data_IF_247876457993
#
_entry.id   IF_247876457993
#
_cell.length_a   1.000
_cell.length_b   1.000
_cell.length_c   1.000
_cell.angle_alpha   90.00
_cell.angle_beta   90.00
_cell.angle_gamma   90.00
#
_symmetry.space_group_name_H-M   'P 1'
#
loop_
_entity.id
_entity.type
_entity.pdbx_description
1 polymer ?
#
# COMPACT_ATOMS: atom_id res chain seq x y z
N UNK A 1 -31.54 -15.27 20.23
CA UNK A 1 -32.22 -15.48 21.36
C UNK A 1 -33.69 -15.30 21.32
N UNK A 2 -34.35 -14.69 20.20
CA UNK A 2 -35.47 -14.31 20.05
C UNK A 2 -36.24 -15.47 19.34
N UNK A 3 -35.38 -16.49 18.41
CA UNK A 3 -35.86 -17.51 17.60
C UNK A 3 -36.02 -18.40 18.88
N UNK A 4 -35.19 -18.82 19.75
CA UNK A 4 -35.13 -19.92 20.50
C UNK A 4 -36.80 -19.64 21.70
N UNK A 5 -37.14 -17.89 22.06
CA UNK A 5 -38.51 -17.27 22.89
C UNK A 5 -39.58 -17.60 21.93
N UNK A 6 -39.63 -17.74 20.49
CA UNK A 6 -40.52 -17.83 19.53
C UNK A 6 -41.23 -19.66 19.63
N UNK A 7 -40.43 -20.71 19.70
CA UNK A 7 -40.85 -21.76 19.48
C UNK A 7 -41.97 -22.14 20.23
N UNK A 8 -42.90 -23.00 19.44
CA UNK A 8 -44.11 -23.23 19.79
C UNK A 8 -43.93 -24.00 21.19
N UNK A 9 -43.01 -25.30 21.37
CA UNK A 9 -42.86 -25.76 22.37
C UNK A 9 -41.09 -25.91 22.72
N UNK A 10 -41.29 -25.01 23.87
CA UNK A 10 -40.20 -24.10 24.00
C UNK A 10 -40.05 -25.32 25.85
N UNK A 11 -39.21 -26.00 25.30
CA UNK A 11 -38.33 -26.89 26.37
C UNK A 11 -37.42 -26.22 27.52
N UNK A 12 -37.24 -27.09 28.74
CA UNK A 12 -36.42 -26.83 29.72
C UNK A 12 -34.93 -26.55 29.13
N UNK A 13 -34.36 -27.75 27.85
CA UNK A 13 -33.22 -27.44 27.14
C UNK A 13 -33.01 -26.00 26.81
N UNK A 14 -34.16 -25.51 25.74
CA UNK A 14 -33.73 -24.42 25.27
C UNK A 14 -34.03 -23.36 26.16
N UNK A 15 -34.36 -23.49 27.43
CA UNK A 15 -34.31 -22.22 28.68
C UNK A 15 -32.67 -22.05 29.12
N UNK A 16 -32.64 -23.27 28.92
CA UNK A 16 -30.78 -23.35 29.42
C UNK A 16 -30.04 -22.67 28.35
N UNK A 17 -30.13 -23.03 26.91
CA UNK A 17 -29.45 -22.54 25.92
C UNK A 17 -30.27 -20.85 25.31
N UNK A 18 -31.50 -20.44 26.31
CA UNK A 18 -31.29 -19.09 26.33
C UNK A 18 -30.53 -18.16 27.15
N UNK A 19 -30.44 -18.38 28.45
CA UNK A 19 -29.50 -17.99 29.59
C UNK A 19 -28.39 -18.39 29.31
N UNK A 20 -27.74 -19.62 28.49
CA UNK A 20 -26.04 -19.38 28.14
C UNK A 20 -25.70 -18.17 27.15
N UNK A 21 -26.33 -18.31 25.75
CA UNK A 21 -26.54 -17.43 24.96
C UNK A 21 -26.61 -15.92 25.33
N UNK A 22 -27.60 -15.87 26.30
CA UNK A 22 -27.52 -14.71 27.07
C UNK A 22 -26.39 -13.45 27.88
N UNK A 23 -26.12 -14.75 28.69
CA UNK A 23 -24.89 -14.18 29.31
C UNK A 23 -23.63 -14.10 27.99
N UNK A 24 -23.71 -15.40 27.21
CA UNK A 24 -22.39 -14.97 25.81
C UNK A 24 -22.79 -12.84 25.20
N UNK A 25 -24.23 -12.81 25.22
CA UNK A 25 -24.19 -11.46 24.85
C UNK A 25 -24.38 -10.43 25.47
N UNK A 26 -24.10 -10.73 26.99
CA UNK A 26 -24.11 -9.33 28.00
C UNK A 26 -22.69 -9.60 27.69
N UNK A 27 -21.66 -10.52 28.17
CA UNK A 27 -20.20 -10.70 28.10
C UNK A 27 -19.39 -9.91 27.10
N UNK A 28 -20.03 -10.13 25.81
CA UNK A 28 -19.87 -9.20 24.40
C UNK A 28 -20.14 -7.91 24.57
N UNK A 29 -21.08 -7.47 25.50
CA UNK A 29 -21.86 -6.20 25.48
C UNK A 29 -22.36 -5.61 24.27
N UNK A 30 -23.68 -6.73 23.88
CA UNK A 30 -24.40 -6.32 23.02
C UNK A 30 -25.83 -5.75 23.26
N UNK A 31 -25.59 -5.49 24.55
CA UNK A 31 -27.06 -4.64 24.96
C UNK A 31 -26.65 -3.08 24.34
N UNK A 32 -25.10 -2.71 24.61
CA UNK A 32 -24.53 -1.69 24.20
C UNK A 32 -24.15 -1.58 22.81
N UNK A 33 -24.37 -2.64 21.21
CA UNK A 33 -23.46 -2.45 20.85
C UNK A 33 -23.52 -1.94 19.28
N UNK A 34 -25.58 -1.65 19.70
CA UNK A 34 -25.89 -0.41 18.52
C UNK A 34 -25.56 1.13 18.85
N UNK A 35 -25.68 1.32 20.23
CA UNK A 35 -24.96 2.64 20.45
C UNK A 35 -23.92 2.86 20.66
N UNK A 36 -22.72 1.96 20.72
CA UNK A 36 -21.51 1.94 20.61
C UNK A 36 -21.18 2.03 19.11
N UNK A 37 -21.57 1.04 18.09
CA UNK A 37 -21.08 1.25 16.57
C UNK A 37 -21.78 2.89 16.22
N UNK A 38 -22.95 3.19 16.84
CA UNK A 38 -23.55 4.53 16.21
C UNK A 38 -22.56 5.76 16.59
N UNK A 39 -21.67 5.39 17.76
CA UNK A 39 -20.83 6.29 18.03
C UNK A 39 -19.18 6.30 17.59
N UNK A 40 -19.05 4.86 17.37
CA UNK A 40 -17.90 4.68 16.03
C UNK A 40 -18.02 5.55 15.42
N UNK A 41 -18.84 4.98 14.10
CA UNK A 41 -19.06 5.77 12.78
C UNK A 41 -19.17 7.29 13.06
N UNK A 42 -19.59 7.79 13.91
CA UNK A 42 -19.87 9.67 14.39
C UNK A 42 -18.02 9.21 14.41
N UNK A 43 -17.74 8.88 15.32
CA UNK A 43 -16.40 9.42 15.21
C UNK A 43 -15.67 9.44 14.09
N UNK A 44 -15.67 8.28 13.60
CA UNK A 44 -15.05 8.29 11.96
C UNK A 44 -15.57 9.11 11.06
N UNK A 45 -16.70 10.30 11.13
CA UNK A 45 -17.61 11.23 10.44
C UNK A 45 -18.63 11.05 9.75
N UNK A 46 -18.73 9.13 10.00
CA UNK A 46 -20.36 9.01 9.23
C UNK A 46 -21.33 9.44 9.87
N UNK A 47 -21.82 10.91 9.49
CA UNK A 47 -23.35 11.25 9.96
C UNK A 47 -24.16 10.21 10.16
N UNK A 48 -25.40 10.42 11.71
CA UNK A 48 -26.41 9.89 11.79
C UNK A 48 -27.68 9.34 10.68
N UNK A 49 -27.87 10.56 9.86
CA UNK A 49 -28.27 10.47 8.20
C UNK A 49 -27.93 9.36 8.00
N UNK A 50 -26.99 8.88 8.00
CA UNK A 50 -25.95 7.50 6.65
C UNK A 50 -26.07 6.32 7.43
N UNK A 51 -26.41 6.38 8.89
CA UNK A 51 -26.19 5.13 9.48
C UNK A 51 -26.91 4.11 9.10
N UNK A 52 -28.54 4.39 8.51
CA UNK A 52 -29.37 3.49 8.03
C UNK A 52 -29.69 3.10 6.06
N UNK A 53 -28.32 3.95 5.69
CA UNK A 53 -28.11 3.93 4.15
C UNK A 53 -27.65 2.80 4.09
N UNK A 54 -28.23 2.23 2.67
CA UNK A 54 -27.55 0.71 2.76
C UNK A 54 -26.32 1.03 1.72
N UNK A 55 -24.99 -0.04 2.06
CA UNK A 55 -23.87 0.29 1.28
C UNK A 55 -23.64 0.58 0.02
N UNK A 56 -24.59 0.10 -0.75
CA UNK A 56 -24.45 0.30 -1.99
C UNK A 56 -24.98 1.51 -2.80
N UNK A 57 -25.08 2.50 -1.76
CA UNK A 57 -25.75 4.05 -2.03
C UNK A 57 -24.95 5.29 -0.98
N UNK A 58 -23.88 4.27 -0.49
CA UNK A 58 -23.07 5.31 0.32
C UNK A 58 -21.30 5.87 -0.92
N UNK A 59 -21.15 6.96 -1.13
CA UNK A 59 -19.72 7.28 -1.56
C UNK A 59 -18.88 6.03 -0.73
N UNK A 60 -17.66 6.06 -1.66
CA UNK A 60 -16.33 5.46 -1.76
C UNK A 60 -15.43 6.03 -0.24
N UNK A 61 -15.71 7.12 -0.18
CA UNK A 61 -15.12 7.60 1.25
C UNK A 61 -15.99 7.22 2.45
N UNK A 62 -16.91 6.83 2.35
CA UNK A 62 -17.91 6.67 3.22
C UNK A 62 -18.18 5.54 3.47
N UNK A 63 -17.66 4.47 2.65
CA UNK A 63 -18.00 3.15 3.05
C UNK A 63 -16.29 2.71 3.57
N UNK A 64 -15.05 2.99 3.31
CA UNK A 64 -14.06 2.93 3.77
C UNK A 64 -14.35 3.47 5.57
N UNK A 65 -14.75 4.20 5.90
CA UNK A 65 -15.07 4.60 7.24
C UNK A 65 -16.09 3.80 7.87
N UNK A 66 -17.30 3.34 7.11
CA UNK A 66 -18.24 2.10 7.66
C UNK A 66 -17.31 0.64 8.05
N UNK A 67 -16.25 0.63 7.14
CA UNK A 67 -15.53 -0.40 7.17
C UNK A 67 -14.31 -0.53 7.97
N UNK A 68 -14.09 0.80 7.88
CA UNK A 68 -12.77 0.51 9.42
C UNK A 68 -13.78 0.72 10.42
N UNK A 69 -15.16 1.66 10.99
CA UNK A 69 -15.54 0.90 12.11
C UNK A 69 -15.93 -0.07 12.15
N UNK A 70 -16.46 -1.21 11.43
CA UNK A 70 -16.65 -2.93 11.40
C UNK A 70 -14.82 -3.30 12.08
N UNK A 71 -14.06 -2.71 11.35
CA UNK A 71 -12.67 -3.77 12.01
C UNK A 71 -12.72 -3.46 13.56
N UNK A 72 -12.73 -1.99 13.38
CA UNK A 72 -12.30 -1.04 15.08
C UNK A 72 -13.36 -1.84 16.43
N UNK A 73 -14.81 -2.37 15.76
CA UNK A 73 -15.51 -2.83 16.76
C UNK A 73 -15.07 -3.96 17.45
N UNK A 74 -15.01 -3.77 18.54
CA UNK A 74 -14.26 -4.64 19.61
C UNK A 74 -13.08 -4.88 20.17
N UNK A 75 -12.49 -3.17 19.59
CA UNK A 75 -11.31 -3.22 20.02
C UNK A 75 -9.79 -4.27 19.49
N UNK A 76 -9.43 -4.10 18.54
CA UNK A 76 -8.79 -5.22 18.39
C UNK A 76 -7.67 -5.05 18.58
N UNK A 77 -6.74 -6.34 19.43
CA UNK A 77 -5.00 -5.98 19.61
C UNK A 77 -4.20 -5.73 18.12
N UNK A 78 -4.58 -6.37 17.29
CA UNK A 78 -4.19 -6.07 15.47
C UNK A 78 -4.83 -5.77 14.47
N UNK A 79 -4.90 -4.89 14.12
CA UNK A 79 -5.49 -4.07 12.66
C UNK A 79 -4.58 -4.35 11.61
N UNK A 80 -5.21 -5.16 10.73
CA UNK A 80 -4.79 -5.35 9.19
C UNK A 80 -5.66 -4.64 8.36
N UNK A 81 -4.84 -4.12 7.53
CA UNK A 81 -5.00 -2.82 6.09
C UNK A 81 -4.44 -3.56 4.81
N UNK A 82 -5.54 -3.80 3.51
CA UNK A 82 -5.13 -4.09 2.54
C UNK A 82 -5.18 -2.73 1.81
N UNK A 83 -4.15 -2.31 1.28
CA UNK A 83 -4.73 -0.91 -0.05
C UNK A 83 -5.41 -0.24 0.59
N UNK A 84 -5.36 0.25 1.92
CA UNK A 84 -6.94 1.10 2.74
C UNK A 84 -6.85 2.74 1.86
N UNK A 85 -5.55 3.45 1.26
CA UNK A 85 -6.06 4.55 0.26
C UNK A 85 -6.24 4.01 -0.85
N UNK A 86 -6.67 3.09 -1.29
CA UNK A 86 -7.00 3.12 -3.11
C UNK A 86 -8.46 3.76 -2.99
N UNK A 87 -9.14 4.75 -3.96
CA UNK A 87 -9.84 5.13 -4.11
C UNK A 87 -10.60 6.03 -2.97
N UNK A 88 -9.78 6.96 -2.54
CA UNK A 88 -9.56 7.96 -1.64
C UNK A 88 -9.16 8.86 -2.00
N UNK A 89 -9.85 10.49 -1.30
CA UNK A 89 -9.37 11.64 -1.63
C UNK A 89 -8.07 11.80 -0.90
N UNK A 90 -7.39 13.37 -1.18
CA UNK A 90 -6.21 13.26 0.00
C UNK A 90 -6.93 13.99 1.23
N UNK A 91 -7.73 14.27 1.28
CA UNK A 91 -8.40 14.39 2.91
C UNK A 91 -8.91 14.11 3.78
N UNK A 92 -9.62 12.24 3.17
CA UNK A 92 -9.78 11.39 3.75
C UNK A 92 -8.56 10.02 3.72
N UNK A 93 -7.43 10.57 2.75
CA UNK A 93 -6.29 9.73 3.23
C UNK A 93 -5.28 10.46 4.84
N UNK A 94 -5.68 12.08 4.44
CA UNK A 94 -4.51 12.56 5.30
C UNK A 94 -5.61 11.87 6.44
N UNK A 95 -6.59 12.46 6.86
CA UNK A 95 -7.59 11.65 7.94
C UNK A 95 -7.50 10.23 8.78
N UNK A 96 -6.97 9.31 8.02
CA UNK A 96 -6.84 8.01 7.89
C UNK A 96 -5.44 8.40 9.05
N UNK A 97 -4.48 8.70 7.58
CA UNK A 97 -2.63 9.10 8.11
C UNK A 97 -3.29 8.93 9.99
N UNK A 98 -3.33 10.24 10.32
CA UNK A 98 -4.05 10.86 11.54
C UNK A 98 -4.66 9.71 12.75
N UNK A 99 -5.54 8.99 12.00
CA UNK A 99 -6.25 8.46 13.09
C UNK A 99 -5.35 6.77 13.55
N UNK A 100 -4.48 6.38 12.29
CA UNK A 100 -3.04 5.53 12.64
C UNK A 100 -2.37 5.50 13.06
N UNK A 101 -2.08 6.83 13.21
CA UNK A 101 -0.59 7.40 13.77
C UNK A 101 -0.83 7.81 15.57
N UNK A 102 -2.72 7.59 15.68
CA UNK A 102 -2.42 7.61 16.84
C UNK A 102 -3.08 6.54 17.53
N UNK A 103 -3.38 5.03 16.30
CA UNK A 103 -4.09 4.27 16.91
C UNK A 103 -2.66 3.10 17.97
N UNK A 104 -3.25 2.83 19.58
CA UNK A 104 -2.34 2.91 20.40
C UNK A 104 -2.19 1.11 20.26
N UNK A 105 -2.90 0.58 19.66
CA UNK A 105 -2.79 -1.55 19.51
C UNK A 105 -1.76 -1.10 17.92
N UNK A 106 -1.68 -2.44 17.44
CA UNK A 106 -0.54 -3.14 16.31
C UNK A 106 -1.22 -2.59 15.19
N UNK A 107 -0.61 -2.28 14.01
CA UNK A 107 -1.54 -2.15 12.58
C UNK A 107 -0.56 -2.71 11.84
N UNK A 108 -1.10 -3.60 10.43
CA UNK A 108 -0.11 -3.97 9.90
C UNK A 108 -0.81 -3.59 8.53
N UNK A 109 -0.35 -2.68 7.91
CA UNK A 109 -0.65 -2.26 6.38
C UNK A 109 0.33 -2.32 5.03
N UNK A 110 -0.29 -3.27 4.57
CA UNK A 110 0.09 -3.11 2.71
C UNK A 110 -0.49 -1.86 2.20
N UNK A 111 0.15 -1.22 1.88
CA UNK A 111 -0.04 0.04 0.44
C UNK A 111 1.05 -0.08 -0.34
N UNK A 112 0.96 0.73 -1.48
CA UNK A 112 1.46 1.02 -2.75
C UNK A 112 1.83 2.58 -2.76
N UNK A 113 0.89 3.17 -1.76
CA UNK A 113 1.48 4.79 -1.71
C UNK A 113 2.45 4.72 -0.31
N UNK A 114 3.75 5.31 -1.07
CA UNK A 114 5.15 5.64 -0.03
C UNK A 114 4.93 7.32 0.98
N UNK A 115 4.39 7.75 0.98
CA UNK A 115 3.90 9.04 1.68
C UNK A 115 3.34 8.54 2.62
N UNK A 116 2.20 7.29 2.80
CA UNK A 116 1.07 7.02 3.15
C UNK A 116 2.27 6.21 4.66
N UNK A 117 2.74 5.38 4.08
CA UNK A 117 3.68 4.16 4.64
C UNK A 117 4.76 5.52 5.10
N UNK A 118 5.13 6.30 4.86
CA UNK A 118 6.51 7.22 5.31
C UNK A 118 5.41 7.99 6.83
N UNK A 119 4.01 8.33 6.57
CA UNK A 119 3.84 9.08 7.68
C UNK A 119 2.82 7.87 9.01
N UNK A 120 2.80 6.83 8.38
CA UNK A 120 2.02 6.16 9.85
C UNK A 120 3.16 4.81 9.80
N UNK A 121 3.91 4.04 9.04
CA UNK A 121 4.69 2.81 9.64
C UNK A 121 6.14 3.37 10.32
N UNK A 122 6.33 2.54 11.55
CA UNK A 122 7.60 2.62 12.50
C UNK A 122 8.53 1.71 12.01
N UNK A 123 7.97 0.36 11.07
CA UNK A 123 8.76 -0.46 10.94
C UNK A 123 8.47 -0.96 9.67
N UNK A 124 8.93 -1.65 8.86
CA UNK A 124 8.92 -1.87 7.11
C UNK A 124 9.27 -3.73 7.17
N UNK A 125 8.20 -4.18 6.54
CA UNK A 125 8.56 -5.47 6.29
C UNK A 125 9.00 -6.15 5.27
N UNK A 126 10.01 -5.88 4.80
CA UNK A 126 10.84 -6.37 3.89
C UNK A 126 10.11 -7.51 2.76
N UNK A 127 9.15 -7.90 2.09
CA UNK A 127 9.66 -9.26 1.51
C UNK A 127 10.47 -9.63 0.40
N UNK A 128 11.61 -10.42 0.50
CA UNK A 128 12.60 -10.36 -0.66
C UNK A 128 12.95 -11.68 -0.36
N UNK A 129 13.46 -12.42 -1.53
CA UNK A 129 14.14 -13.54 -1.79
C UNK A 129 13.74 -14.65 -0.41
N UNK A 130 11.85 -14.69 -0.67
CA UNK A 130 11.64 -15.66 -0.02
C UNK A 130 11.54 -15.49 1.23
N UNK A 131 11.92 -14.29 1.56
CA UNK A 131 12.44 -14.05 3.46
C UNK A 131 11.66 -12.51 3.92
N UNK A 132 11.18 -12.70 4.89
CA UNK A 132 10.37 -10.97 5.54
C UNK A 132 12.17 -11.01 5.83
N UNK A 133 12.35 -9.49 6.46
CA UNK A 133 13.40 -8.52 6.72
C UNK A 133 12.74 -7.53 7.21
N UNK A 134 13.08 -7.23 8.65
CA UNK A 134 11.49 -6.38 9.02
C UNK A 134 13.41 -5.46 9.66
N UNK A 135 12.51 -3.68 9.12
CA UNK A 135 13.99 -2.73 8.77
C UNK A 135 12.87 -1.93 9.90
N UNK A 136 13.50 -0.57 11.18
CA UNK A 136 13.02 -0.12 12.26
C UNK A 136 13.46 0.95 11.17
N UNK A 137 12.26 1.69 11.29
CA UNK A 137 12.33 3.99 10.79
C UNK A 137 10.66 3.16 9.47
N UNK A 138 10.86 4.47 8.98
CA UNK A 138 9.59 4.48 7.58
C UNK A 138 10.03 4.35 6.56
N UNK A 139 9.50 4.20 5.53
CA UNK A 139 9.52 3.56 4.41
C UNK A 139 10.88 4.46 3.34
N UNK A 140 10.69 5.41 3.66
CA UNK A 140 12.36 6.44 3.16
C UNK A 140 13.81 5.52 3.48
N UNK A 141 13.21 5.31 4.91
CA UNK A 141 14.16 4.88 5.52
C UNK A 141 14.66 3.61 5.18
N UNK A 142 13.93 2.92 4.98
CA UNK A 142 14.12 1.25 4.49
C UNK A 142 14.12 1.05 2.94
N UNK A 143 13.84 2.59 1.97
CA UNK A 143 14.49 2.55 0.55
C UNK A 143 15.96 2.80 0.43
N UNK A 144 16.82 3.62 1.05
CA UNK A 144 17.97 4.61 1.59
C UNK A 144 18.93 3.30 1.57
N UNK A 145 18.26 2.50 2.77
CA UNK A 145 19.03 1.44 3.64
C UNK A 145 19.40 0.02 2.50
N UNK A 146 18.23 -0.03 1.76
CA UNK A 146 18.22 -1.04 1.00
C UNK A 146 18.77 -0.52 -0.41
N UNK A 147 18.65 0.20 -1.23
CA UNK A 147 19.79 0.99 -2.01
C UNK A 147 21.34 0.17 -1.84
N UNK A 148 21.42 0.96 -0.61
CA UNK A 148 22.92 1.00 0.43
C UNK A 148 23.18 -0.39 0.44
N UNK A 149 22.91 -1.20 0.79
CA UNK A 149 22.85 -2.47 1.00
C UNK A 149 23.02 -3.25 -0.52
N UNK A 150 22.54 -2.65 -1.18
CA UNK A 150 22.14 -3.57 -2.51
C UNK A 150 23.96 -3.32 -3.19
N UNK A 151 23.86 -1.97 -3.54
CA UNK A 151 25.46 -1.12 -4.17
C UNK A 151 26.38 -1.74 -3.32
N UNK A 152 26.59 -1.97 -2.19
CA UNK A 152 27.18 -2.67 -1.26
C UNK A 152 28.08 -4.05 -1.48
N UNK A 153 26.56 -5.03 -1.65
CA UNK A 153 26.87 -6.08 -2.10
C UNK A 153 27.06 -6.47 -4.00
N UNK A 154 26.82 -5.84 -4.33
CA UNK A 154 26.74 -5.41 -5.95
C UNK A 154 28.46 -5.18 -6.60
N UNK A 155 29.23 -4.16 -5.31
CA UNK A 155 30.74 -3.90 -5.30
C UNK A 155 31.44 -4.92 -4.64
N UNK A 156 31.24 -5.84 -3.67
CA UNK A 156 31.79 -7.38 -3.63
C UNK A 156 31.42 -8.10 -4.36
N UNK A 157 30.41 -8.32 -5.00
CA UNK A 157 30.21 -9.33 -5.97
C UNK A 157 31.49 -8.92 -6.82
N UNK A 158 30.99 -7.42 -7.96
CA UNK A 158 31.92 -7.60 -8.73
C UNK A 158 33.67 -7.54 -8.69
N UNK A 159 33.62 -7.56 -7.25
CA UNK A 159 35.54 -7.42 -6.10
C UNK A 159 36.03 -8.69 -6.67
N UNK A 160 35.03 -9.98 -6.24
CA UNK A 160 35.10 -11.20 -5.93
C UNK A 160 35.24 -11.52 -7.38
N UNK A 161 34.20 -11.57 -8.50
CA UNK A 161 34.10 -11.94 -9.97
C UNK A 161 35.75 -11.69 -10.45
N UNK A 162 35.95 -10.21 -10.39
CA UNK A 162 37.41 -9.55 -11.37
C UNK A 162 38.03 -10.65 -10.18
N UNK A 163 38.72 -10.51 -9.12
CA UNK A 163 39.74 -11.87 -8.56
C UNK A 163 39.58 -13.14 -8.92
N UNK A 164 38.16 -13.54 -9.18
CA UNK A 164 38.38 -14.81 -9.76
C UNK A 164 38.79 -15.10 -11.46
N UNK A 165 38.58 -14.11 -12.11
CA UNK A 165 38.85 -13.89 -13.26
C UNK A 165 40.03 -13.79 -13.27
N UNK A 166 41.17 -12.81 -12.69
CA UNK A 166 42.47 -12.60 -12.50
C UNK A 166 43.37 -14.05 -12.01
N UNK A 167 42.73 -15.00 -11.05
CA UNK A 167 43.07 -16.53 -10.30
C UNK A 167 42.93 -17.23 -11.63
N UNK A 168 41.63 -17.33 -12.40
CA UNK A 168 41.70 -18.27 -13.47
C UNK A 168 42.71 -17.97 -14.50
N UNK A 169 42.96 -16.19 -15.13
CA UNK A 169 43.94 -16.37 -16.44
C UNK A 169 45.37 -16.56 -15.93
N UNK A 170 45.60 -16.05 -14.44
CA UNK A 170 46.91 -16.81 -14.15
C UNK A 170 47.45 -18.26 -14.05
N UNK A 171 45.77 -18.99 -13.09
CA UNK A 171 46.29 -20.59 -13.93
C UNK A 171 46.26 -20.81 -15.47
N UNK A 172 45.47 -20.41 -16.08
CA UNK A 172 45.59 -20.46 -17.74
C UNK A 172 46.84 -20.20 -18.36
N UNK A 173 47.31 -19.53 -17.94
CA UNK A 173 48.89 -18.85 -18.23
C UNK A 173 50.18 -19.18 -17.83
N UNK A 174 50.07 -20.31 -16.65
CA UNK A 174 51.24 -20.82 -15.93
C UNK A 174 50.71 -22.25 -15.66
N UNK A 175 49.55 -23.15 -16.39
CA UNK A 175 49.18 -24.16 -15.87
C UNK A 175 49.97 -25.40 -16.55
N UNK A 176 51.09 -24.75 -18.07
CA UNK A 176 52.05 -25.70 -18.51
C UNK A 176 53.42 -25.54 -17.97
N UNK A 177 53.75 -24.54 -16.75
CA UNK A 177 54.91 -24.11 -16.33
C UNK A 177 55.69 -25.16 -15.33
N UNK A 178 56.22 -26.11 -15.07
CA UNK A 178 56.70 -26.88 -14.30
C UNK A 178 56.85 -26.25 -12.95
N UNK A 179 57.44 -24.85 -13.59
CA UNK A 179 58.32 -24.32 -11.85
C UNK A 179 56.96 -23.14 -10.87
N UNK A 180 56.15 -23.24 -11.62
CA UNK A 180 54.73 -22.51 -11.01
C UNK A 180 53.77 -23.29 -10.85
N UNK A 181 53.71 -24.80 -10.90
CA UNK A 181 52.69 -25.30 -10.77
C UNK A 181 52.22 -25.46 -9.59
N UNK A 182 53.09 -25.66 -8.53
CA UNK A 182 52.32 -25.63 -7.23
C UNK A 182 51.76 -24.16 -6.76
N UNK A 183 52.02 -23.09 -7.21
CA UNK A 183 50.77 -21.87 -7.20
C UNK A 183 49.89 -21.89 -7.57
N UNK A 184 49.91 -22.87 -9.00
CA UNK A 184 48.51 -22.82 -9.60
C UNK A 184 47.60 -23.74 -9.28
N UNK A 185 47.60 -24.74 -7.96
CA UNK A 185 47.26 -25.71 -7.35
C UNK A 185 46.75 -24.84 -6.22
N UNK A 186 47.28 -23.76 -5.68
CA UNK A 186 46.92 -23.64 -4.44
C UNK A 186 45.75 -22.12 -4.63
N UNK A 187 46.06 -21.44 -6.08
CA UNK A 187 44.79 -21.04 -5.89
C UNK A 187 43.96 -21.43 -6.84
N UNK A 188 43.90 -22.40 -6.89
CA UNK A 188 42.85 -23.22 -7.58
C UNK A 188 41.46 -24.01 -6.18
N UNK A 189 42.45 -23.75 -5.56
CA UNK A 189 42.13 -24.14 -3.80
C UNK A 189 41.21 -22.68 -3.27
N UNK A 190 41.53 -21.30 -3.51
CA UNK A 190 41.31 -19.93 -3.32
C UNK A 190 40.20 -19.76 -4.07
N UNK A 191 39.82 -20.05 -5.25
CA UNK A 191 38.94 -20.05 -6.09
C UNK A 191 37.30 -21.45 -5.59
N UNK A 192 37.70 -22.44 -5.53
CA UNK A 192 36.76 -23.07 -4.75
C UNK A 192 36.96 -22.77 -3.19
N UNK A 193 37.45 -22.00 -2.46
CA UNK A 193 37.08 -21.26 -1.45
C UNK A 193 36.37 -20.18 -2.18
N UNK A 194 36.62 -18.95 -2.69
CA UNK A 194 35.89 -18.34 -3.05
C UNK A 194 33.93 -18.34 -3.74
N UNK A 195 33.40 -18.65 -2.12
CA UNK A 195 32.24 -18.54 -2.34
C UNK A 195 31.48 -17.42 -3.20
N UNK A 196 31.42 -17.46 -4.29
CA UNK A 196 30.66 -16.58 -4.98
C UNK A 196 28.94 -17.23 -4.90
N UNK A 197 28.68 -16.94 -4.19
CA UNK A 197 26.95 -16.78 -3.97
C UNK A 197 26.15 -16.69 -5.01
N UNK A 198 26.04 -17.48 -5.61
CA UNK A 198 25.36 -16.77 -6.66
C UNK A 198 23.96 -16.34 -6.40
N UNK A 199 24.11 -14.80 -6.49
CA UNK A 199 22.37 -14.27 -6.23
C UNK A 199 21.43 -14.67 -6.57
N UNK A 200 20.59 -15.11 -5.37
CA UNK A 200 19.04 -15.43 -5.43
C UNK A 200 18.40 -14.60 -6.32
N UNK A 201 17.69 -14.80 -7.51
CA UNK A 201 16.84 -13.81 -8.08
C UNK A 201 16.51 -13.31 -7.41
N UNK A 202 15.88 -11.87 -7.18
CA UNK A 202 15.35 -10.62 -6.72
C UNK A 202 14.71 -10.77 -7.69
N UNK A 203 13.06 -10.82 -6.67
CA UNK A 203 11.83 -10.71 -7.05
C UNK A 203 11.44 -9.09 -7.66
N UNK A 204 12.00 -7.84 -6.99
CA UNK A 204 12.09 -6.47 -7.09
C UNK A 204 12.17 -6.44 -9.17
N UNK A 205 10.76 -6.20 -9.43
CA UNK A 205 11.07 -5.71 -11.10
C UNK A 205 9.87 -3.58 -10.60
N UNK A 206 11.54 -2.85 -11.10
CA UNK A 206 11.13 -1.43 -10.89
C UNK A 206 10.43 -1.62 -12.26
N UNK A 207 8.93 -1.32 -12.41
CA UNK A 207 8.34 -1.08 -13.48
C UNK A 207 8.37 0.53 -14.07
N UNK A 208 9.15 0.31 -15.68
CA UNK A 208 9.10 1.72 -15.78
C UNK A 208 7.75 1.79 -16.98
N UNK A 209 7.40 3.35 -17.00
CA UNK A 209 6.45 3.59 -17.80
C UNK A 209 6.82 4.59 -18.63
N UNK A 210 7.34 4.03 -19.77
CA UNK A 210 8.12 4.51 -21.04
C UNK A 210 6.95 5.12 -21.89
N UNK A 211 6.59 6.39 -22.23
CA UNK A 211 5.85 7.00 -23.07
C UNK A 211 6.88 6.80 -24.72
N UNK A 212 6.20 6.51 -25.87
CA UNK A 212 7.22 6.52 -26.55
C UNK A 212 6.13 7.49 -27.50
N UNK A 213 6.93 8.48 -27.99
CA UNK A 213 6.59 10.15 -28.65
C UNK A 213 6.59 9.64 -30.48
N UNK A 214 5.41 9.62 -30.88
CA UNK A 214 5.34 9.27 -32.36
C UNK A 214 5.97 10.84 -32.97
N UNK A 215 5.52 12.03 -32.52
CA UNK A 215 5.66 13.00 -32.99
C UNK A 215 6.60 14.07 -31.83
N UNK A 216 7.09 15.14 -32.51
CA UNK A 216 7.44 16.00 -31.61
C UNK A 216 6.33 16.99 -31.42
N UNK A 217 6.31 17.52 -30.00
CA UNK A 217 4.70 18.37 -29.76
C UNK A 217 5.21 20.01 -29.65
N UNK A 218 4.17 20.32 -30.91
CA UNK A 218 4.50 21.84 -30.97
C UNK A 218 4.45 22.64 -29.74
N UNK A 219 4.93 24.22 -29.83
CA UNK A 219 5.29 25.08 -28.81
C UNK A 219 3.85 25.23 -28.08
N UNK A 220 2.74 24.86 -28.36
CA UNK A 220 1.48 25.25 -28.08
C UNK A 220 0.18 23.92 -27.83
N UNK A 221 0.35 23.49 -26.80
CA UNK A 221 0.03 21.95 -27.00
C UNK A 221 -1.69 21.54 -26.22
N UNK A 222 -2.46 22.92 -25.41
CA UNK A 222 -3.72 22.74 -25.72
C UNK A 222 -4.33 24.58 -25.29
N UNK A 223 -5.18 24.82 -25.69
CA UNK A 223 -5.70 26.32 -25.80
C UNK A 223 -7.14 25.79 -25.40
N UNK A 224 -7.90 26.96 -24.17
CA UNK A 224 -9.17 26.04 -23.72
C UNK A 224 -9.58 27.88 -23.88
N UNK A 225 -11.12 27.84 -24.15
CA UNK A 225 -11.54 29.20 -24.26
C UNK A 225 -12.81 29.31 -23.25
N UNK A 226 -13.41 29.93 -22.23
CA UNK A 226 -14.62 29.89 -22.14
C UNK A 226 -15.59 28.18 -21.67
N UNK A 227 -14.62 27.51 -21.84
CA UNK A 227 -15.14 26.22 -21.43
C UNK A 227 -15.92 25.97 -20.01
N UNK A 228 -17.21 25.38 -20.40
CA UNK A 228 -18.12 25.36 -18.98
C UNK A 228 -18.92 24.60 -18.65
N UNK A 229 -19.32 23.79 -17.97
CA UNK A 229 -20.21 22.07 -17.53
C UNK A 229 -21.18 22.46 -16.75
N UNK A 230 -22.31 21.86 -16.82
CA UNK A 230 -23.22 21.30 -15.77
C UNK A 230 -23.90 20.12 -16.20
N UNK A 231 -24.54 19.43 -14.68
CA UNK A 231 -25.06 18.24 -14.64
C UNK A 231 -26.41 18.82 -13.96
N UNK A 232 -27.06 17.67 -13.49
CA UNK A 232 -28.37 17.91 -13.43
C UNK A 232 -28.71 18.44 -11.90
N UNK A 233 -27.65 18.34 -11.38
CA UNK A 233 -27.67 19.09 -9.83
C UNK A 233 -26.85 20.20 -9.52
N UNK A 234 -26.10 20.84 -10.87
CA UNK A 234 -25.92 22.43 -10.98
C UNK A 234 -24.61 22.56 -11.84
N UNK A 235 -23.71 23.68 -11.69
CA UNK A 235 -23.20 24.21 -12.65
C UNK A 235 -21.78 23.53 -12.11
N UNK A 236 -20.61 22.48 -12.69
CA UNK A 236 -19.76 21.77 -12.54
C UNK A 236 -19.01 23.14 -12.31
N UNK A 237 -18.52 23.88 -13.27
CA UNK A 237 -17.56 24.98 -13.75
C UNK A 237 -17.83 25.54 -14.78
N UNK A 238 -17.87 26.77 -14.70
CA UNK A 238 -17.85 28.06 -15.84
C UNK A 238 -16.45 29.03 -16.13
N UNK A 239 -16.65 29.66 -17.39
CA UNK A 239 -15.97 30.55 -17.84
C UNK A 239 -14.12 30.05 -17.58
N UNK A 240 -14.01 28.83 -17.70
CA UNK A 240 -12.86 28.26 -17.89
C UNK A 240 -11.97 28.30 -18.71
N UNK A 241 -10.28 29.50 -19.07
CA UNK A 241 -9.94 29.56 -19.82
C UNK A 241 -8.16 29.14 -19.55
N UNK A 242 -7.44 28.23 -20.44
CA UNK A 242 -6.05 27.59 -19.72
C UNK A 242 -5.65 27.85 -21.07
N UNK A 243 -4.40 27.95 -21.33
CA UNK A 243 -2.97 27.93 -22.30
C UNK A 243 -2.30 26.87 -21.84
N UNK A 244 -1.90 26.10 -22.16
CA UNK A 244 -0.71 24.85 -21.94
C UNK A 244 0.55 24.53 -23.21
N UNK A 245 1.79 25.07 -23.09
CA UNK A 245 3.03 24.76 -23.48
C UNK A 245 3.48 23.75 -23.38
N UNK A 246 3.94 23.31 -24.63
CA UNK A 246 5.58 22.23 -24.55
C UNK A 246 6.37 22.21 -23.31
N UNK A 247 5.91 21.31 -22.44
CA UNK A 247 6.96 21.27 -21.35
C UNK A 247 6.18 21.48 -19.55
N UNK A 248 5.00 22.09 -19.66
CA UNK A 248 3.79 22.09 -18.66
C UNK A 248 3.69 21.06 -17.98
N UNK A 249 3.29 21.19 -16.60
CA UNK A 249 2.84 19.79 -16.64
C UNK A 249 1.78 20.41 -15.54
N UNK A 250 0.97 19.95 -15.63
CA UNK A 250 -0.68 20.26 -15.04
C UNK A 250 -0.93 18.96 -14.07
N UNK A 251 -2.00 19.52 -13.30
CA UNK A 251 -2.64 18.62 -12.03
C UNK A 251 -4.02 19.69 -12.25
N UNK A 252 -4.90 18.30 -11.91
CA UNK A 252 -6.29 18.80 -12.31
C UNK A 252 -6.96 18.42 -11.19
N UNK A 253 -7.11 19.31 -9.84
CA UNK A 253 -7.88 18.85 -8.59
C UNK A 253 -9.29 19.58 -8.32
N UNK A 254 -10.27 18.81 -8.13
CA UNK A 254 -11.54 19.39 -7.56
C UNK A 254 -12.24 18.40 -6.67
N UNK A 255 -13.19 18.86 -5.60
CA UNK A 255 -13.67 17.74 -4.85
C UNK A 255 -15.02 17.55 -5.24
N UNK A 256 -15.03 17.60 -6.31
CA UNK A 256 -16.20 16.97 -7.03
C UNK A 256 -15.74 15.91 -7.98
N UNK A 257 -15.43 14.71 -7.91
CA UNK A 257 -15.22 13.97 -9.03
C UNK A 257 -15.63 14.06 -10.19
N UNK A 258 -16.82 14.64 -9.91
CA UNK A 258 -17.74 14.49 -11.89
C UNK A 258 -17.49 15.49 -12.59
N UNK A 259 -17.10 16.81 -11.89
CA UNK A 259 -16.14 17.94 -12.33
C UNK A 259 -15.01 17.35 -13.30
N UNK A 260 -14.09 16.73 -12.62
CA UNK A 260 -12.80 16.59 -13.04
C UNK A 260 -13.31 15.38 -14.45
N UNK A 261 -13.82 14.41 -13.77
CA UNK A 261 -14.39 13.43 -15.14
C UNK A 261 -14.99 14.17 -16.37
N UNK A 262 -16.10 15.29 -16.71
CA UNK A 262 -16.45 16.53 -17.05
C UNK A 262 -15.47 17.41 -18.09
N UNK A 263 -14.66 17.59 -17.21
CA UNK A 263 -13.87 18.01 -17.72
C UNK A 263 -12.52 17.33 -18.45
N UNK A 264 -11.82 16.41 -18.34
CA UNK A 264 -10.99 15.37 -19.19
C UNK A 264 -11.92 14.72 -20.37
N UNK A 265 -13.59 14.65 -20.16
CA UNK A 265 -14.30 13.67 -21.53
C UNK A 265 -14.71 15.42 -22.60
N UNK A 266 -14.33 16.48 -21.84
CA UNK A 266 -14.66 17.62 -23.19
C UNK A 266 -13.44 17.64 -23.75
N UNK A 267 -11.97 17.63 -23.21
CA UNK A 267 -11.09 17.29 -24.34
C UNK A 267 -10.31 16.41 -24.70
N UNK A 268 -11.04 14.84 -24.45
CA UNK A 268 -10.93 14.14 -25.11
C UNK A 268 -11.70 13.73 -26.66
#
# INVERSE_FOLDING_TARGET
MDALYAKPDFSDEDGVKAAELGGDYEEMGGWMAESDAGTLLSNLGVKEDKHFVLMKDLDTKDKVRVLLAQALFGNPDVLILDEPTNDLDVETISWLEDFLANYEETVIVVSHDRHFLDAVCTDVADIDFAKINIYSGNYSFWYEASQLSQRQRAQQNKKAEDKKKELEEFIARFSSNVAKAKQATARKKMIDKLNIEKMPHSSRRYPAIIFEQEREAGDQILEIENMSASNEEGVLFKDLNLNLKKGDKVAVLSRNSQATTAFFQILE
#
